data_IF_098913540051
#
_entry.id   IF_098913540051
#
_cell.length_a   1.000
_cell.length_b   1.000
_cell.length_c   1.000
_cell.angle_alpha   90.00
_cell.angle_beta   90.00
_cell.angle_gamma   90.00
#
_symmetry.space_group_name_H-M   'P 1'
#
loop_
_entity.id
_entity.type
_entity.pdbx_description
1 polymer ?
#
# COMPACT_ATOMS: atom_id res chain seq x y z
N UNK A 1 -22.09 -0.14 -17.08
CA UNK A 1 -21.18 0.40 -16.82
C UNK A 1 -20.48 -0.67 -17.97
N UNK A 2 -20.18 -0.20 -19.44
CA UNK A 2 -19.16 -0.49 -20.40
C UNK A 2 -18.03 -0.92 -19.97
N UNK A 3 -17.76 -2.52 -19.79
CA UNK A 3 -16.62 -3.19 -19.38
C UNK A 3 -15.43 -2.87 -20.55
N UNK A 4 -14.79 -2.02 -20.34
CA UNK A 4 -13.23 -1.94 -21.08
C UNK A 4 -12.44 -3.46 -21.48
N UNK A 5 -12.55 -3.32 -22.63
CA UNK A 5 -11.96 -5.09 -23.37
C UNK A 5 -10.52 -4.91 -23.73
N UNK A 6 -9.99 -3.35 -23.61
CA UNK A 6 -8.90 -3.29 -24.22
C UNK A 6 -7.92 -4.72 -23.24
N UNK A 7 -6.30 -4.79 -23.90
CA UNK A 7 -5.72 -5.47 -23.44
C UNK A 7 -5.05 -4.90 -22.25
N UNK A 8 -5.08 -5.90 -21.07
CA UNK A 8 -4.24 -4.92 -19.76
C UNK A 8 -2.82 -5.07 -20.02
N UNK A 9 -2.57 -4.00 -19.76
CA UNK A 9 -0.57 -4.12 -19.61
C UNK A 9 -0.32 -4.00 -18.06
N UNK A 10 0.71 -5.06 -17.72
CA UNK A 10 1.45 -4.99 -16.62
C UNK A 10 2.36 -3.94 -16.87
N UNK A 11 2.47 -3.04 -15.48
CA UNK A 11 2.90 -2.10 -15.29
C UNK A 11 3.53 -2.31 -13.99
N UNK A 12 5.13 -2.34 -13.65
CA UNK A 12 5.61 -1.96 -12.10
C UNK A 12 6.27 -1.01 -11.83
N UNK A 13 6.09 -0.30 -10.58
CA UNK A 13 6.92 0.93 -10.50
C UNK A 13 7.11 0.86 -8.18
N UNK A 14 8.36 1.26 -8.10
CA UNK A 14 8.89 0.60 -7.10
C UNK A 14 8.74 2.22 -5.94
N UNK A 15 8.10 1.92 -4.88
CA UNK A 15 8.57 2.83 -3.53
C UNK A 15 9.95 2.60 -3.10
N UNK A 16 10.80 3.10 -3.41
CA UNK A 16 12.14 3.04 -3.00
C UNK A 16 12.50 3.79 -1.56
N UNK A 17 12.78 3.64 -0.47
CA UNK A 17 13.36 3.99 0.30
C UNK A 17 15.05 4.83 0.56
N UNK A 18 15.05 5.88 0.83
CA UNK A 18 16.39 5.74 1.81
C UNK A 18 16.68 5.28 3.32
N UNK A 19 17.66 5.66 4.36
CA UNK A 19 17.89 5.54 5.22
C UNK A 19 16.58 6.23 6.18
N UNK A 20 16.54 7.29 6.01
CA UNK A 20 15.92 8.39 6.06
C UNK A 20 14.05 8.25 6.30
N UNK A 21 13.89 7.20 5.24
CA UNK A 21 12.30 6.64 5.17
C UNK A 21 11.57 7.65 4.42
N UNK A 22 12.36 8.40 3.51
CA UNK A 22 12.03 9.26 2.27
C UNK A 22 11.93 8.41 1.71
N UNK A 23 10.60 8.73 0.53
CA UNK A 23 10.86 8.14 -0.87
C UNK A 23 10.90 8.88 -2.33
N UNK A 24 11.82 8.24 -3.12
CA UNK A 24 12.39 8.61 -4.33
C UNK A 24 11.01 8.44 -5.19
N UNK A 25 10.63 9.98 -6.01
CA UNK A 25 10.01 10.47 -6.96
C UNK A 25 11.20 10.55 -8.18
N UNK A 26 10.40 10.72 -9.27
CA UNK A 26 10.78 11.12 -10.83
C UNK A 26 9.92 11.96 -11.70
N UNK A 27 10.15 13.31 -12.30
CA UNK A 27 9.65 13.68 -12.82
C UNK A 27 9.54 12.66 -14.51
N UNK A 28 8.61 12.65 -15.06
CA UNK A 28 8.32 12.58 -16.56
C UNK A 28 9.36 13.08 -17.18
N UNK A 29 10.22 12.69 -17.83
CA UNK A 29 10.94 13.47 -18.74
C UNK A 29 10.07 14.02 -20.38
N UNK A 30 10.52 15.23 -21.03
CA UNK A 30 9.93 15.56 -22.12
C UNK A 30 9.23 14.90 -23.16
N UNK A 31 8.43 14.58 -23.62
CA UNK A 31 7.84 13.82 -24.96
C UNK A 31 7.20 12.72 -24.54
N UNK A 32 6.93 11.99 -22.52
CA UNK A 32 6.29 11.04 -22.50
C UNK A 32 4.61 12.11 -22.49
N UNK A 33 3.43 11.16 -22.16
CA UNK A 33 2.25 11.82 -21.67
C UNK A 33 2.51 12.04 -20.24
N UNK A 34 2.08 13.45 -19.95
CA UNK A 34 2.11 13.80 -18.42
C UNK A 34 3.24 14.51 -18.12
N UNK A 35 4.19 15.00 -19.18
CA UNK A 35 6.07 15.52 -18.75
C UNK A 35 5.42 16.28 -17.94
N UNK A 36 6.60 16.29 -17.06
CA UNK A 36 6.77 16.96 -15.57
C UNK A 36 5.86 16.85 -14.38
N UNK A 37 5.36 15.93 -14.82
CA UNK A 37 4.41 15.47 -13.40
C UNK A 37 5.29 14.52 -12.92
N UNK A 38 5.15 13.85 -11.84
CA UNK A 38 5.92 13.36 -10.38
C UNK A 38 5.57 11.96 -10.62
N UNK A 39 6.30 11.10 -10.39
CA UNK A 39 5.46 9.92 -10.06
C UNK A 39 6.51 8.84 -9.86
N UNK A 40 6.35 7.55 -9.29
CA UNK A 40 7.35 6.65 -8.83
C UNK A 40 7.99 5.62 -9.64
N UNK A 41 8.92 5.50 -10.29
CA UNK A 41 9.75 5.18 -10.94
C UNK A 41 9.56 3.49 -10.99
N UNK A 42 9.69 3.29 -12.89
CA UNK A 42 9.12 2.12 -13.10
C UNK A 42 8.40 1.83 -14.47
N UNK A 43 8.37 1.08 -14.99
CA UNK A 43 7.43 0.60 -16.72
C UNK A 43 7.16 -0.14 -16.40
N UNK A 44 6.79 -0.69 -17.77
CA UNK A 44 5.96 -2.16 -18.17
C UNK A 44 6.64 -3.23 -18.05
N UNK A 45 5.79 -4.35 -17.86
CA UNK A 45 6.62 -5.63 -17.80
C UNK A 45 6.57 -6.32 -18.70
N UNK A 46 7.85 -6.42 -19.62
CA UNK A 46 8.43 -7.40 -20.49
C UNK A 46 7.89 -8.80 -20.51
N UNK A 47 7.86 -9.60 -21.94
CA UNK A 47 7.85 -10.81 -22.23
C UNK A 47 8.65 -11.89 -21.03
N UNK A 48 8.44 -12.33 -20.52
CA UNK A 48 9.09 -13.37 -19.84
C UNK A 48 9.74 -12.55 -18.34
N UNK A 49 9.48 -11.33 -18.08
CA UNK A 49 9.91 -11.12 -16.97
C UNK A 49 8.89 -11.13 -15.78
N UNK A 50 9.63 -11.37 -14.75
CA UNK A 50 9.19 -11.65 -13.26
C UNK A 50 8.82 -9.99 -12.61
N UNK A 51 7.86 -9.36 -12.07
CA UNK A 51 7.35 -7.89 -11.89
C UNK A 51 8.82 -7.54 -10.98
N UNK A 52 10.05 -8.07 -10.68
CA UNK A 52 11.31 -7.99 -10.01
C UNK A 52 12.02 -7.61 -10.81
N UNK A 53 12.03 -8.38 -11.71
CA UNK A 53 12.95 -8.33 -13.08
C UNK A 53 12.90 -6.88 -13.99
N UNK A 54 11.17 -6.57 -14.32
CA UNK A 54 11.36 -5.64 -14.78
C UNK A 54 11.33 -4.53 -13.86
N UNK A 55 11.09 -4.51 -12.42
CA UNK A 55 11.66 -3.22 -11.39
C UNK A 55 13.29 -2.90 -11.46
N UNK A 56 14.06 -3.82 -11.51
CA UNK A 56 15.09 -4.07 -11.39
C UNK A 56 15.56 -3.56 -12.53
N UNK A 57 15.39 -3.74 -13.42
CA UNK A 57 15.53 -2.83 -15.31
C UNK A 57 15.80 -1.63 -15.29
N UNK A 58 13.98 -1.17 -14.78
CA UNK A 58 14.05 -0.10 -14.76
C UNK A 58 14.86 0.79 -13.85
N UNK A 59 14.78 0.84 -12.95
CA UNK A 59 15.77 1.11 -11.62
C UNK A 59 17.34 1.31 -12.68
N UNK A 60 17.71 0.16 -12.97
CA UNK A 60 19.11 0.39 -13.95
C UNK A 60 18.79 1.27 -15.01
N UNK A 61 17.90 1.27 -15.98
CA UNK A 61 18.10 2.02 -16.73
C UNK A 61 17.69 3.23 -16.29
N UNK A 62 16.53 3.64 -15.24
CA UNK A 62 15.94 5.43 -15.26
C UNK A 62 16.84 5.92 -14.13
N UNK A 63 17.56 5.16 -13.35
CA UNK A 63 17.77 5.65 -11.92
C UNK A 63 19.38 5.59 -11.44
N UNK A 64 19.88 4.61 -12.40
CA UNK A 64 21.24 3.90 -12.25
C UNK A 64 21.96 2.99 -10.68
N UNK A 65 20.90 2.83 -10.67
CA UNK A 65 20.61 1.66 -9.18
C UNK A 65 20.30 0.37 -9.21
N UNK A 66 20.80 -0.38 -8.73
CA UNK A 66 20.02 -1.81 -8.63
C UNK A 66 19.67 -2.09 -7.34
N UNK A 67 18.64 -2.91 -7.61
CA UNK A 67 17.70 -3.28 -6.36
C UNK A 67 17.93 -4.91 -6.21
N UNK A 68 18.18 -5.32 -4.68
CA UNK A 68 18.54 -6.59 -4.65
C UNK A 68 17.28 -7.29 -3.85
N UNK A 69 16.48 -6.65 -3.48
CA UNK A 69 14.89 -7.13 -3.19
C UNK A 69 13.72 -5.94 -3.37
N UNK A 70 12.70 -6.62 -3.40
CA UNK A 70 11.85 -5.98 -3.21
C UNK A 70 10.67 -7.12 -2.64
N UNK A 71 9.41 -6.00 -1.93
CA UNK A 71 8.06 -6.94 -1.63
C UNK A 71 6.79 -6.13 -2.30
N UNK A 72 5.99 -6.99 -2.65
CA UNK A 72 5.15 -6.74 -3.29
C UNK A 72 4.20 -6.20 -2.04
N UNK A 73 3.01 -4.46 -2.69
CA UNK A 73 2.34 -4.14 -1.76
C UNK A 73 0.91 -3.69 -2.37
N UNK A 74 1.14 -3.54 -3.64
CA UNK A 74 -0.66 -2.85 -3.63
C UNK A 74 -0.49 -2.83 -4.89
N UNK A 75 -1.79 -3.22 -5.64
CA UNK A 75 -2.11 -3.25 -7.20
C UNK A 75 -3.11 -2.56 -7.13
N UNK A 76 -3.00 -1.72 -8.30
CA UNK A 76 -4.55 -0.44 -8.85
C UNK A 76 -4.42 -1.23 -10.47
N UNK A 77 -5.59 -0.63 -10.46
CA UNK A 77 -6.01 -1.50 -12.20
C UNK A 77 -6.59 0.02 -12.32
N UNK A 78 -6.13 0.93 -13.46
CA UNK A 78 -6.37 1.74 -13.84
C UNK A 78 -7.03 1.64 -15.43
N UNK A 79 -7.84 2.50 -15.80
CA UNK A 79 -8.29 2.36 -17.46
C UNK A 79 -8.16 4.22 -18.08
N UNK A 80 -6.60 4.48 -18.00
CA UNK A 80 -6.33 5.67 -19.16
C UNK A 80 -7.01 5.77 -20.85
N UNK A 81 -7.33 6.98 -21.06
CA UNK A 81 -8.43 6.89 -22.51
C UNK A 81 -7.40 6.20 -23.22
N UNK A 82 -5.98 6.05 -23.12
CA UNK A 82 -5.34 5.47 -24.41
C UNK A 82 -4.97 4.05 -24.24
N UNK A 83 -4.96 3.52 -22.84
CA UNK A 83 -4.56 2.25 -22.23
C UNK A 83 -5.03 1.82 -20.73
N UNK A 84 -5.32 0.26 -20.87
CA UNK A 84 -5.87 -0.37 -19.56
C UNK A 84 -4.65 -0.76 -18.60
N UNK A 85 -4.03 -0.42 -17.79
CA UNK A 85 -3.02 -1.05 -17.08
C UNK A 85 -3.50 -1.76 -15.41
N UNK A 86 -2.33 -2.35 -15.11
CA UNK A 86 -2.45 -3.53 -14.20
C UNK A 86 -1.15 -2.69 -13.62
N UNK A 87 -0.97 -1.54 -12.90
CA UNK A 87 0.14 -1.23 -12.11
C UNK A 87 0.46 -1.96 -10.72
N UNK A 88 1.38 -2.33 -10.66
CA UNK A 88 1.58 -2.96 -8.60
C UNK A 88 3.24 -2.18 -8.38
N UNK A 89 3.00 -2.13 -7.07
CA UNK A 89 3.67 -1.05 -6.45
C UNK A 89 4.84 -1.63 -5.59
N UNK A 90 6.04 -1.99 -5.87
CA UNK A 90 6.71 -2.94 -5.01
C UNK A 90 7.79 -2.20 -3.60
N UNK A 91 7.74 -2.27 -2.65
CA UNK A 91 8.54 -1.59 -1.56
C UNK A 91 10.06 -2.32 -1.63
N UNK A 92 10.90 -0.99 -2.42
CA UNK A 92 12.42 -1.30 -1.72
C UNK A 92 13.21 -0.91 -0.76
N UNK A 93 13.21 -1.33 0.50
CA UNK A 93 13.48 -0.71 1.58
C UNK A 93 15.23 -0.76 1.62
N UNK A 94 15.82 0.23 2.84
CA UNK A 94 16.75 0.56 2.93
C UNK A 94 17.85 -0.88 3.33
N UNK A 95 18.99 -0.76 2.52
CA UNK A 95 20.11 -1.94 2.09
C UNK A 95 19.23 -3.06 0.88
N UNK A 96 18.35 -2.97 0.32
CA UNK A 96 17.52 -4.00 -0.52
C UNK A 96 18.26 -3.33 -1.76
N UNK A 97 18.97 -2.57 -2.34
CA UNK A 97 19.65 -1.36 -3.20
C UNK A 97 20.82 -1.06 -2.87
N UNK A 98 21.16 -0.86 -4.19
CA UNK A 98 23.00 -0.15 -4.19
C UNK A 98 23.19 0.70 -5.49
N UNK A 99 24.15 1.78 -5.19
CA UNK A 99 24.51 2.89 -5.60
C UNK A 99 23.87 3.96 -5.60
N UNK A 100 24.10 5.31 -6.61
CA UNK A 100 23.22 6.87 -6.07
C UNK A 100 22.92 6.60 -7.19
N UNK A 101 21.45 7.23 -6.87
CA UNK A 101 20.49 7.89 -7.64
C UNK A 101 20.73 8.96 -8.73
N UNK A 102 20.68 8.75 -10.26
CA UNK A 102 21.41 9.22 -11.03
C UNK A 102 19.73 9.78 -12.11
N UNK A 103 19.92 10.66 -12.66
CA UNK A 103 18.98 11.47 -13.64
C UNK A 103 19.71 10.62 -15.51
N UNK A 104 18.90 9.56 -15.88
CA UNK A 104 19.69 8.70 -16.97
C UNK A 104 19.07 9.36 -18.34
N UNK A 105 17.88 9.22 -17.87
CA UNK A 105 16.67 9.99 -19.00
C UNK A 105 16.27 11.42 -19.18
N UNK A 106 17.22 12.15 -18.40
CA UNK A 106 16.80 13.60 -18.12
C UNK A 106 15.79 13.97 -17.57
N UNK A 107 15.42 13.25 -16.61
CA UNK A 107 14.40 13.33 -15.45
C UNK A 107 15.04 14.33 -14.45
N UNK A 108 14.03 14.99 -13.21
CA UNK A 108 14.57 15.64 -12.05
C UNK A 108 13.90 13.84 -11.20
N UNK A 109 14.72 13.96 -10.24
CA UNK A 109 14.46 13.24 -9.27
C UNK A 109 14.33 14.03 -7.70
N UNK A 110 14.08 13.36 -6.78
CA UNK A 110 13.87 14.19 -5.60
C UNK A 110 13.37 12.88 -4.43
N UNK A 111 13.48 13.31 -3.46
CA UNK A 111 13.44 12.57 -1.95
C UNK A 111 12.30 13.05 -1.14
N UNK A 112 11.29 12.40 -0.91
CA UNK A 112 10.34 13.23 -0.57
C UNK A 112 9.47 12.24 0.72
N UNK A 113 9.02 13.31 1.87
CA UNK A 113 8.39 12.68 3.17
C UNK A 113 7.08 12.17 2.91
N UNK A 114 6.42 11.04 3.34
CA UNK A 114 5.44 11.09 3.57
C UNK A 114 3.96 12.28 4.25
N UNK A 115 3.13 12.95 3.32
CA UNK A 115 2.54 13.77 4.25
C UNK A 115 2.95 15.16 4.01
N UNK A 116 4.13 15.26 3.57
CA UNK A 116 5.09 16.27 3.21
C UNK A 116 5.81 16.30 1.91
N UNK A 117 5.06 16.50 0.89
CA UNK A 117 5.45 16.20 -0.63
C UNK A 117 5.87 17.49 -1.22
N UNK A 118 7.03 18.32 -1.37
CA UNK A 118 7.28 19.41 -2.16
C UNK A 118 7.41 19.47 -3.68
N UNK A 119 7.26 18.53 -4.38
CA UNK A 119 7.15 18.54 -5.54
C UNK A 119 5.49 18.42 -6.27
N UNK A 120 5.59 18.71 -7.49
CA UNK A 120 4.06 18.87 -8.09
C UNK A 120 4.55 19.70 -9.76
N UNK A 121 3.58 19.02 -10.87
CA UNK A 121 2.34 18.48 -10.04
C UNK A 121 2.24 16.91 -9.94
N UNK A 122 1.88 16.16 -9.09
CA UNK A 122 1.47 15.19 -8.76
C UNK A 122 1.21 14.00 -10.26
N UNK A 123 0.87 12.88 -10.72
CA UNK A 123 -0.07 12.07 -11.37
C UNK A 123 -1.62 12.24 -10.81
N UNK A 124 -2.64 12.31 -11.43
CA UNK A 124 -3.57 12.11 -10.82
C UNK A 124 -4.11 11.21 -10.24
N UNK A 125 -3.70 10.27 -10.67
CA UNK A 125 -3.80 8.73 -9.94
C UNK A 125 -3.19 8.90 -8.88
N UNK A 126 -2.04 9.44 -8.14
CA UNK A 126 -1.14 8.81 -7.44
C UNK A 126 -2.14 9.59 -5.71
N UNK A 127 -3.14 10.26 -5.66
CA UNK A 127 -3.82 10.64 -4.41
C UNK A 127 -4.24 9.71 -3.15
N UNK A 128 -4.64 8.64 -3.75
CA UNK A 128 -5.13 7.43 -3.24
C UNK A 128 -3.93 6.56 -2.62
N UNK A 129 -3.09 6.19 -3.37
CA UNK A 129 -1.56 6.14 -3.03
C UNK A 129 -0.66 7.14 -2.37
N UNK A 130 -0.55 8.18 -1.79
CA UNK A 130 0.03 9.23 -1.45
C UNK A 130 -0.87 8.88 0.17
N UNK A 131 -2.04 8.67 0.49
CA UNK A 131 -2.69 8.50 1.78
C UNK A 131 -2.19 7.45 2.09
N UNK A 132 -2.25 6.46 1.19
CA UNK A 132 -1.15 4.71 1.74
C UNK A 132 0.07 4.85 2.23
N UNK A 133 0.83 5.64 1.42
CA UNK A 133 1.81 6.23 2.52
C UNK A 133 2.52 6.73 3.67
N UNK A 134 0.83 7.66 4.37
CA UNK A 134 0.63 8.00 5.41
C UNK A 134 0.99 6.74 6.61
N UNK A 135 -0.08 5.89 5.82
CA UNK A 135 0.00 4.41 7.14
C UNK A 135 1.28 3.96 7.62
N UNK A 136 1.15 4.14 9.31
CA UNK A 136 2.35 3.60 9.41
C UNK A 136 2.72 1.90 9.45
N UNK A 137 4.33 1.96 8.90
CA UNK A 137 4.48 0.35 8.71
C UNK A 137 4.93 -0.52 9.96
N UNK A 138 4.35 -0.20 11.19
CA UNK A 138 4.53 -0.87 12.48
C UNK A 138 3.28 0.07 13.42
N UNK A 139 2.41 -1.01 13.58
CA UNK A 139 1.22 -0.38 14.27
C UNK A 139 1.18 -1.79 15.68
N UNK A 140 0.87 -1.00 17.06
CA UNK A 140 0.83 -1.59 17.86
C UNK A 140 -0.65 -1.04 18.16
N UNK A 141 -1.00 -2.30 19.57
CA UNK A 141 -2.71 -1.83 20.36
C UNK A 141 -3.28 -3.23 20.10
N UNK A 142 -4.64 -2.88 20.35
CA UNK A 142 -5.49 -4.31 19.71
C UNK A 142 -6.96 -3.31 18.88
N UNK A 143 -7.91 -4.01 18.66
CA UNK A 143 -8.95 -4.00 17.66
C UNK A 143 -10.12 -3.32 18.67
N UNK A 144 -9.69 -3.42 19.26
CA UNK A 144 -11.09 -3.19 20.65
C UNK A 144 -10.62 -1.87 21.07
N UNK A 145 -9.44 -1.27 21.13
CA UNK A 145 -8.85 0.10 21.99
C UNK A 145 -8.36 0.77 20.66
N UNK A 146 -8.15 0.59 19.77
CA UNK A 146 -7.07 1.45 18.60
C UNK A 146 -5.96 0.75 18.19
N UNK A 147 -5.65 0.95 17.42
CA UNK A 147 -4.00 1.03 16.93
C UNK A 147 -3.40 2.57 17.13
N UNK A 148 -2.27 2.27 17.36
CA UNK A 148 -0.89 3.21 17.35
C UNK A 148 0.40 2.97 16.90
N UNK A 149 0.94 4.12 16.19
CA UNK A 149 2.28 3.92 15.39
C UNK A 149 2.56 4.88 15.33
N UNK A 150 3.85 5.36 14.65
CA UNK A 150 4.24 6.36 14.51
C UNK A 150 4.51 6.82 12.79
N UNK A 151 4.78 7.80 12.50
CA UNK A 151 4.98 7.51 10.61
C UNK A 151 6.04 9.38 11.08
N UNK A 152 6.40 9.66 9.69
CA UNK A 152 7.40 10.81 9.79
C UNK A 152 6.63 12.16 10.27
N UNK A 153 5.28 12.30 9.50
CA UNK A 153 4.75 13.06 10.40
C UNK A 153 4.18 13.04 11.95
N UNK A 154 5.26 12.37 12.73
CA UNK A 154 4.19 12.19 14.44
C UNK A 154 3.40 10.32 14.82
N UNK A 155 2.74 11.15 16.07
CA UNK A 155 2.44 9.94 16.21
C UNK A 155 0.74 9.79 15.14
N UNK A 156 0.35 8.61 14.96
CA UNK A 156 -0.90 8.06 14.22
C UNK A 156 -1.72 7.20 15.14
N UNK A 157 -2.62 7.43 15.15
CA UNK A 157 -3.84 7.03 15.68
C UNK A 157 -4.77 6.70 14.87
N UNK A 158 -5.49 5.35 15.01
CA UNK A 158 -6.50 4.81 14.87
C UNK A 158 -7.58 4.48 15.90
N UNK A 159 -8.87 4.94 15.70
CA UNK A 159 -9.60 4.59 16.83
C UNK A 159 -11.02 3.85 16.68
N UNK A 160 -11.60 3.23 17.33
CA UNK A 160 -12.64 2.38 17.15
C UNK A 160 -14.02 3.45 17.05
N UNK A 161 -14.68 3.47 16.08
CA UNK A 161 -15.73 4.50 16.03
C UNK A 161 -16.72 5.28 16.87
N UNK A 162 -16.73 4.41 17.90
CA UNK A 162 -17.70 4.72 19.15
C UNK A 162 -16.38 5.29 19.77
N UNK A 163 -15.77 5.63 20.06
CA UNK A 163 -13.97 6.24 20.78
C UNK A 163 -13.77 7.66 19.73
N UNK A 164 -14.05 7.91 18.21
CA UNK A 164 -13.61 9.01 17.58
C UNK A 164 -14.39 10.31 17.88
N UNK A 165 -13.97 10.57 18.93
CA UNK A 165 -14.17 11.87 19.60
C UNK A 165 -13.83 13.13 18.11
N UNK A 166 -14.22 14.29 17.38
CA UNK A 166 -14.41 15.08 16.48
C UNK A 166 -13.69 15.15 15.73
N UNK A 167 -13.65 16.11 14.85
CA UNK A 167 -12.72 16.21 13.20
C UNK A 167 -11.51 15.47 13.60
N UNK A 168 -11.00 14.79 12.71
CA UNK A 168 -9.47 14.32 12.37
C UNK A 168 -8.92 13.19 12.79
N UNK A 169 -9.89 11.82 12.69
CA UNK A 169 -9.83 10.81 13.26
C UNK A 169 -9.73 9.65 12.22
N UNK A 170 -8.33 9.04 12.14
CA UNK A 170 -8.21 7.67 11.81
C UNK A 170 -9.65 6.54 12.18
N UNK A 171 -10.63 6.61 11.51
CA UNK A 171 -11.75 5.54 12.52
C UNK A 171 -11.55 4.04 11.83
N UNK A 172 -11.56 3.25 12.78
CA UNK A 172 -11.78 1.99 12.81
C UNK A 172 -13.20 1.45 13.04
N UNK A 173 -14.00 0.74 12.05
CA UNK A 173 -14.95 0.42 12.10
C UNK A 173 -15.11 -1.31 11.65
N UNK A 174 -16.75 -1.59 11.60
CA UNK A 174 -17.00 -3.22 11.26
C UNK A 174 -17.44 -2.60 10.06
N UNK A 175 -17.06 -3.53 9.27
CA UNK A 175 -17.67 -3.51 7.58
C UNK A 175 -18.78 -3.82 7.42
N UNK A 176 -20.01 -4.20 8.37
CA UNK A 176 -21.39 -4.16 8.50
C UNK A 176 -21.85 -2.48 8.83
N UNK A 177 -20.80 -2.11 9.23
CA UNK A 177 -21.24 -0.76 10.03
C UNK A 177 -21.07 0.38 8.81
N UNK A 178 -20.62 -0.44 7.81
CA UNK A 178 -20.39 0.87 6.61
C UNK A 178 -21.55 1.12 5.35
N UNK A 179 -22.05 2.64 5.96
CA UNK A 179 -23.43 2.99 4.82
C UNK A 179 -22.52 3.81 4.27
N UNK A 180 -22.24 4.78 4.66
CA UNK A 180 -21.88 6.22 3.78
C UNK A 180 -20.08 6.61 4.46
N UNK A 181 -19.28 6.79 4.03
CA UNK A 181 -18.07 7.13 4.67
C UNK A 181 -18.22 8.57 5.66
N UNK A 182 -17.71 8.28 7.11
CA UNK A 182 -17.99 9.36 7.93
C UNK A 182 -17.31 10.71 7.58
N UNK A 183 -18.18 11.77 7.82
CA UNK A 183 -17.42 13.30 7.15
C UNK A 183 -16.59 13.93 8.32
N UNK A 184 -16.46 13.41 9.20
CA UNK A 184 -15.49 13.64 10.19
C UNK A 184 -13.69 12.88 10.26
N UNK A 185 -14.23 11.58 9.46
CA UNK A 185 -13.30 10.89 9.46
C UNK A 185 -11.68 11.14 8.14
N UNK A 186 -10.70 11.64 8.78
CA UNK A 186 -9.21 11.74 7.44
C UNK A 186 -9.23 10.47 7.18
N UNK A 187 -9.30 9.67 7.60
CA UNK A 187 -9.24 7.95 6.77
C UNK A 187 -10.46 6.86 7.35
N UNK A 188 -10.79 5.77 6.94
CA UNK A 188 -11.18 4.84 7.48
C UNK A 188 -10.59 3.25 7.28
N UNK A 189 -10.74 2.78 8.15
CA UNK A 189 -9.96 1.42 8.33
C UNK A 189 -11.34 0.82 8.84
N UNK A 190 -11.72 -0.54 7.56
CA UNK A 190 -12.26 -1.23 7.79
C UNK A 190 -12.23 -2.76 8.12
N UNK A 191 -12.50 -2.97 9.54
CA UNK A 191 -12.58 -4.45 9.79
C UNK A 191 -13.24 -5.22 9.55
N UNK A 192 -12.67 -6.64 9.02
CA UNK A 192 -13.24 -7.50 8.07
C UNK A 192 -12.83 -9.07 8.45
N UNK A 193 -13.90 -9.86 8.12
CA UNK A 193 -13.20 -11.76 8.53
C UNK A 193 -13.24 -12.35 7.52
N UNK A 194 -13.77 -12.16 6.67
CA UNK A 194 -14.12 -13.17 5.51
C UNK A 194 -13.54 -12.33 4.30
N UNK A 195 -13.23 -13.23 3.30
CA UNK A 195 -12.84 -12.97 2.01
C UNK A 195 -13.85 -11.61 1.24
N UNK A 196 -15.10 -12.17 1.46
CA UNK A 196 -15.96 -11.16 0.47
C UNK A 196 -16.24 -9.78 1.16
N UNK A 197 -16.13 -9.86 2.57
CA UNK A 197 -16.26 -8.46 3.27
C UNK A 197 -15.10 -7.53 3.00
N UNK A 198 -13.70 -8.42 2.62
CA UNK A 198 -12.40 -7.88 2.19
C UNK A 198 -12.43 -7.58 0.69
N UNK A 199 -13.22 -8.01 -0.30
CA UNK A 199 -13.48 -7.21 -1.67
C UNK A 199 -14.39 -6.33 -1.48
N UNK A 200 -15.58 -6.19 -0.52
CA UNK A 200 -16.49 -5.33 -0.67
C UNK A 200 -15.86 -3.65 0.14
N UNK A 201 -15.30 -3.92 1.06
CA UNK A 201 -14.58 -3.00 1.67
C UNK A 201 -13.49 -2.13 0.63
N UNK A 202 -12.71 -2.77 -0.31
CA UNK A 202 -12.35 -2.33 -1.10
C UNK A 202 -12.98 -1.12 -2.64
N UNK A 203 -14.35 -1.78 -2.81
CA UNK A 203 -15.18 -1.06 -3.55
C UNK A 203 -15.70 -0.05 -2.94
N UNK A 204 -16.44 -0.29 -1.24
CA UNK A 204 -16.68 1.03 -0.88
C UNK A 204 -16.12 2.16 -0.61
N UNK A 205 -14.52 2.31 -1.09
CA UNK A 205 -13.71 3.22 -0.79
C UNK A 205 -12.93 2.85 0.60
N UNK A 206 -12.83 2.14 1.43
CA UNK A 206 -11.67 1.99 2.91
C UNK A 206 -10.61 2.54 1.92
N UNK A 207 -9.72 3.39 3.17
CA UNK A 207 -8.46 3.57 3.21
C UNK A 207 -7.50 2.81 3.14
N UNK A 208 -8.26 1.81 4.40
CA UNK A 208 -7.02 0.49 5.10
C UNK A 208 -7.99 -0.54 5.04
N UNK A 209 -7.97 -1.86 4.40
CA UNK A 209 -8.81 -2.63 5.35
C UNK A 209 -7.58 -3.54 6.33
N UNK A 210 -8.36 -3.99 7.87
CA UNK A 210 -7.70 -4.25 8.73
C UNK A 210 -8.64 -5.95 8.46
N UNK A 211 -7.78 -6.89 8.29
CA UNK A 211 -8.56 -8.61 8.64
C UNK A 211 -8.03 -9.13 9.86
N UNK A 212 -9.45 -8.88 10.41
CA UNK A 212 -9.14 -10.00 11.83
C UNK A 212 -9.30 -11.43 11.62
N UNK A 213 -7.74 -11.66 11.91
CA UNK A 213 -7.53 -13.72 11.07
C UNK A 213 -7.63 -13.98 12.92
N UNK A 214 -9.17 -14.75 13.01
CA UNK A 214 -8.85 -15.73 13.88
C UNK A 214 -8.49 -17.36 13.77
N UNK A 215 -8.57 -17.81 12.72
CA UNK A 215 -7.89 -19.35 12.57
C UNK A 215 -7.36 -19.27 10.89
N UNK A 216 -6.79 -20.82 10.98
CA UNK A 216 -6.03 -20.86 10.26
C UNK A 216 -6.15 -21.30 8.62
N UNK A 217 -7.90 -21.32 8.23
CA UNK A 217 -8.67 -21.23 7.28
C UNK A 217 -8.10 -19.34 6.52
N UNK A 218 -9.03 -18.98 7.41
CA UNK A 218 -8.81 -17.16 7.44
C UNK A 218 -7.56 -16.70 6.83
N UNK A 219 -6.35 -17.17 7.55
CA UNK A 219 -4.91 -17.00 7.51
C UNK A 219 -3.85 -17.58 6.02
N UNK A 220 -4.57 -18.45 5.54
CA UNK A 220 -4.05 -18.95 4.22
C UNK A 220 -5.12 -18.10 3.08
N UNK A 221 -6.56 -18.04 3.73
CA UNK A 221 -7.24 -16.89 2.81
C UNK A 221 -6.69 -15.66 2.73
N UNK A 222 -5.96 -15.15 3.46
CA UNK A 222 -5.54 -13.46 3.25
C UNK A 222 -4.29 -13.78 2.48
N UNK A 223 -3.63 -14.62 3.15
CA UNK A 223 -2.22 -14.58 2.21
C UNK A 223 -2.77 -15.25 0.47
N UNK A 224 -3.50 -15.18 0.32
CA UNK A 224 -4.03 -15.59 -1.02
C UNK A 224 -4.55 -14.46 -1.60
N UNK A 225 -5.19 -14.00 -0.84
CA UNK A 225 -5.72 -11.94 -1.31
C UNK A 225 -4.18 -11.36 -1.86
N UNK A 226 -3.42 -11.29 -0.76
CA UNK A 226 -2.17 -10.92 -1.07
C UNK A 226 -1.29 -11.08 -2.30
N UNK A 227 -1.25 -12.63 -2.60
CA UNK A 227 -0.77 -13.00 -3.40
C UNK A 227 -1.32 -12.34 -5.10
N UNK A 228 -2.61 -12.36 -5.25
CA UNK A 228 -3.36 -11.49 -5.70
C UNK A 228 -3.49 -10.36 -5.98
N UNK A 229 -2.93 -9.77 -4.90
CA UNK A 229 -3.06 -8.02 -4.74
C UNK A 229 -3.96 -7.38 -4.31
N UNK A 230 -3.56 -6.69 -2.96
CA UNK A 230 -4.54 -5.69 -2.29
C UNK A 230 -4.15 -4.30 -3.13
N UNK A 231 -5.56 -3.82 -3.37
CA UNK A 231 -6.14 -1.94 -3.74
C UNK A 231 -5.50 -0.99 -2.82
N UNK A 232 -5.74 -1.50 -1.54
CA UNK A 232 -5.52 -0.73 -0.22
C UNK A 232 -4.44 -1.30 0.68
N UNK A 233 -3.63 -0.73 1.62
CA UNK A 233 -3.03 -1.36 2.91
C UNK A 233 -4.15 -2.54 3.04
N UNK A 234 -3.80 -3.49 3.43
CA UNK A 234 -3.89 -4.96 4.24
C UNK A 234 -3.05 -4.59 5.17
N UNK A 235 -3.95 -4.53 6.47
CA UNK A 235 -3.53 -5.12 7.99
C UNK A 235 -4.02 -6.07 8.13
N UNK A 236 -3.18 -7.28 8.97
CA UNK A 236 -3.49 -8.52 9.31
C UNK A 236 -3.41 -8.47 10.56
N UNK A 237 -4.74 -8.87 11.33
CA UNK A 237 -4.34 -8.90 12.85
C UNK A 237 -4.94 -10.03 13.51
N UNK A 238 -3.85 -10.70 14.00
CA UNK A 238 -4.32 -11.61 14.88
C UNK A 238 -3.33 -12.08 15.83
N UNK A 239 -3.66 -13.40 17.01
CA UNK A 239 -3.07 -13.76 18.53
C UNK A 239 -1.79 -14.03 18.17
N UNK A 240 -0.72 -14.00 18.98
CA UNK A 240 0.34 -14.38 19.21
C UNK A 240 1.11 -15.67 18.75
N UNK A 241 0.26 -16.60 18.66
CA UNK A 241 0.42 -17.69 17.19
C UNK A 241 0.13 -17.89 16.31
N UNK A 242 -0.94 -17.10 15.80
CA UNK A 242 -1.48 -17.05 14.68
C UNK A 242 0.17 -16.33 14.00
N UNK A 243 0.30 -14.89 14.69
CA UNK A 243 1.48 -14.24 14.03
C UNK A 243 2.76 -14.77 13.75
N UNK A 244 2.91 -15.24 15.09
CA UNK A 244 4.58 -16.66 14.98
C UNK A 244 4.20 -17.56 13.87
N UNK A 245 3.10 -17.76 13.57
CA UNK A 245 3.26 -18.77 12.29
C UNK A 245 3.24 -18.15 10.66
N UNK A 246 2.38 -17.36 10.40
CA UNK A 246 2.03 -16.65 9.38
C UNK A 246 2.36 -15.40 9.49
N UNK A 247 2.78 -14.24 10.38
CA UNK A 247 3.67 -12.98 10.15
C UNK A 247 4.46 -12.65 9.15
N UNK A 248 5.70 -13.41 9.07
CA UNK A 248 6.73 -13.59 7.81
C UNK A 248 6.17 -13.89 6.64
N UNK A 249 5.06 -14.59 6.48
CA UNK A 249 4.67 -15.54 5.20
C UNK A 249 3.94 -13.84 4.90
N UNK A 250 3.22 -13.28 5.36
CA UNK A 250 2.08 -12.11 5.20
C UNK A 250 2.89 -10.81 4.78
N UNK A 251 3.81 -10.43 5.53
CA UNK A 251 4.55 -9.21 5.30
C UNK A 251 5.56 -10.02 3.91
N UNK A 252 5.76 -10.86 3.76
CA UNK A 252 6.70 -11.23 2.27
C UNK A 252 5.74 -11.14 1.34
N UNK A 253 4.39 -11.24 1.66
CA UNK A 253 3.37 -11.36 0.25
C UNK A 253 2.58 -9.68 0.52
N UNK A 254 3.72 -9.10 0.94
CA UNK A 254 2.89 -7.67 0.86
C UNK A 254 1.93 -6.95 2.12
N UNK A 255 1.21 -7.66 2.92
CA UNK A 255 0.79 -7.14 4.26
C UNK A 255 1.31 -6.00 4.63
N UNK A 256 0.50 -4.79 4.72
CA UNK A 256 1.18 -3.62 4.98
C UNK A 256 1.46 -3.53 6.22
N UNK A 257 1.15 -4.54 7.21
CA UNK A 257 1.40 -4.25 8.89
C UNK A 257 0.84 -5.51 9.38
N UNK A 258 1.75 -6.17 10.33
CA UNK A 258 0.57 -7.49 10.72
C UNK A 258 1.01 -7.14 12.47
N UNK A 259 -0.06 -7.20 13.00
CA UNK A 259 -0.74 -6.44 14.36
C UNK A 259 -0.95 -8.03 15.72
N UNK A 260 -0.01 -7.56 16.09
CA UNK A 260 -0.27 -8.81 17.36
C UNK A 260 -1.42 -8.48 18.68
N UNK A 261 -2.48 -8.83 18.28
CA UNK A 261 -3.84 -8.69 19.23
C UNK A 261 -4.13 -10.16 19.91
N UNK A 262 -4.10 -10.22 21.53
CA UNK A 262 -3.78 -11.20 22.42
C UNK A 262 -5.36 -10.75 22.69
N UNK A 263 -6.60 -10.13 22.39
CA UNK A 263 -7.85 -10.37 22.57
C UNK A 263 -8.26 -11.14 21.43
N UNK A 264 -7.52 -11.24 20.01
CA UNK A 264 -8.12 -11.67 19.34
C UNK A 264 -8.77 -13.76 19.61
N UNK A 265 -9.44 -14.17 19.03
CA UNK A 265 -9.78 -15.79 19.82
C UNK A 265 -10.02 -16.24 21.04
N UNK A 266 -9.85 -15.07 21.69
CA UNK A 266 -10.81 -15.42 23.21
C UNK A 266 -11.99 -15.20 23.24
N UNK A 267 -12.66 -16.29 23.77
CA UNK A 267 -13.85 -16.14 24.23
C UNK A 267 -14.19 -15.16 25.05
N UNK A 268 -14.56 -14.35 25.19
CA UNK A 268 -15.17 -13.77 26.46
C UNK A 268 -15.54 -14.65 27.45
N UNK A 269 -15.13 -14.79 28.45
CA UNK A 269 -16.25 -15.43 29.88
C UNK A 269 -17.03 -13.99 30.26
#
# INVERSE_FOLDING_TARGET
>A
MIQDTRPLIRVVAGILLDSDGNYLLSSRPEGKPYAGYWEFAGGKVEAGETDFQALQREFEEELGIRILAATPWLTKIHSYEHARVCLKFLWVNPGQWTGEPQSREGQAWSWQKAGDFTVAPMLPANGALLRSLSVPRRLYGSLKTGLHGENSMGAYRVLPLGSAEGSGANVLMEAAQWQDRPEHADSVWMMVQTREQWRQAQEKGADVVVWRVCNDVQAQEAAEALRQGVSVPLVLAANGQTVARYGKLWLGLGAHVVVRDETIGKNHE
#
